data_IF_172240738222
#
_entry.id   IF_172240738222
#
_cell.length_a   1.000
_cell.length_b   1.000
_cell.length_c   1.000
_cell.angle_alpha   90.00
_cell.angle_beta   90.00
_cell.angle_gamma   90.00
#
_symmetry.space_group_name_H-M   'P 1'
#
loop_
_entity.id
_entity.type
_entity.pdbx_description
1 polymer ?
#
# COMPACT_ATOMS: atom_id res chain seq x y z
N UNK A 1 25.34 3.90 -29.11
CA UNK A 1 25.63 4.13 -27.30
C UNK A 1 24.09 4.06 -27.46
N UNK A 2 23.95 2.96 -26.94
CA UNK A 2 22.54 2.19 -26.89
C UNK A 2 21.66 2.60 -25.80
N UNK A 3 20.20 3.71 -25.88
CA UNK A 3 19.93 4.24 -24.82
C UNK A 3 18.96 2.67 -24.37
N UNK A 4 19.57 1.94 -23.25
CA UNK A 4 18.78 1.43 -22.43
C UNK A 4 17.79 1.75 -22.31
N UNK A 5 16.17 1.70 -22.91
CA UNK A 5 14.95 1.83 -22.97
C UNK A 5 14.44 1.48 -21.56
N UNK A 6 14.61 1.51 -20.06
CA UNK A 6 14.06 0.93 -19.55
C UNK A 6 12.72 1.16 -19.29
N UNK A 7 12.33 -0.24 -19.35
CA UNK A 7 10.42 -0.92 -19.36
C UNK A 7 9.79 0.13 -18.23
N UNK A 8 8.51 0.80 -19.24
CA UNK A 8 7.89 0.67 -17.94
C UNK A 8 7.51 0.16 -16.84
N UNK A 9 7.65 -1.57 -17.32
CA UNK A 9 7.26 -2.43 -15.98
C UNK A 9 8.65 -2.40 -15.50
N UNK A 10 10.11 -2.25 -15.61
CA UNK A 10 11.57 -2.24 -14.60
C UNK A 10 10.94 -1.23 -13.79
N UNK A 11 10.20 -0.12 -14.09
CA UNK A 11 10.20 1.51 -13.54
C UNK A 11 8.75 1.29 -12.26
N UNK A 12 8.18 0.47 -12.65
CA UNK A 12 6.61 -0.24 -11.84
C UNK A 12 7.21 -1.32 -10.92
N UNK A 13 8.68 -2.24 -11.39
CA UNK A 13 8.74 -3.32 -9.92
C UNK A 13 9.65 -2.33 -9.19
N UNK A 14 10.05 -1.68 -9.80
CA UNK A 14 11.19 -0.56 -8.86
C UNK A 14 10.41 0.35 -7.84
N UNK A 15 9.61 0.84 -8.15
CA UNK A 15 8.80 1.98 -7.44
C UNK A 15 8.01 0.99 -6.47
N UNK A 16 7.16 -0.24 -7.07
CA UNK A 16 6.58 -1.26 -6.01
C UNK A 16 7.47 -1.30 -5.11
N UNK A 17 8.42 -2.10 -5.34
CA UNK A 17 9.32 -2.50 -4.28
C UNK A 17 9.88 -1.28 -3.36
N UNK A 18 10.45 -0.45 -3.82
CA UNK A 18 10.72 0.65 -2.35
C UNK A 18 9.23 1.56 -1.89
N UNK A 19 8.02 1.10 -2.45
CA UNK A 19 7.03 1.08 -1.41
C UNK A 19 6.71 0.31 -0.78
N UNK A 20 6.98 -0.93 -1.42
CA UNK A 20 6.86 -2.03 -0.24
C UNK A 20 7.72 -1.90 1.31
N UNK A 21 9.15 -1.67 0.94
CA UNK A 21 10.42 -1.90 2.00
C UNK A 21 9.67 -0.34 3.00
N UNK A 22 9.92 1.06 2.60
CA UNK A 22 9.16 2.26 3.30
C UNK A 22 7.68 1.62 3.82
N UNK A 23 7.08 1.22 3.51
CA UNK A 23 5.94 0.91 4.16
C UNK A 23 6.56 -0.57 5.53
N UNK A 24 7.48 -1.62 4.92
CA UNK A 24 7.68 -2.57 5.92
C UNK A 24 8.53 -1.95 7.02
N UNK A 25 9.40 -0.51 6.58
CA UNK A 25 10.12 -0.36 7.76
C UNK A 25 9.50 0.81 8.70
N UNK A 26 8.11 1.60 8.36
CA UNK A 26 7.18 2.09 8.88
C UNK A 26 5.90 1.34 10.29
N UNK A 27 5.72 -0.15 9.80
CA UNK A 27 4.59 -0.89 10.19
C UNK A 27 5.68 -1.81 11.01
N UNK A 28 6.96 -1.98 11.00
CA UNK A 28 7.45 -2.60 12.21
C UNK A 28 8.29 -1.86 13.34
N UNK A 29 8.56 -0.15 12.71
CA UNK A 29 9.12 0.73 13.65
C UNK A 29 8.40 1.29 14.63
N UNK A 30 6.62 2.00 14.34
CA UNK A 30 5.70 2.39 14.75
C UNK A 30 4.87 1.71 16.09
N UNK A 31 5.54 0.34 16.03
CA UNK A 31 4.37 0.23 17.49
C UNK A 31 5.16 0.07 18.41
N UNK A 32 6.85 0.57 18.46
CA UNK A 32 8.02 0.73 19.30
C UNK A 32 7.54 2.54 20.04
N UNK A 33 6.44 3.41 18.94
CA UNK A 33 6.79 5.05 19.19
C UNK A 33 5.09 4.92 19.29
N UNK A 34 4.21 4.27 19.29
CA UNK A 34 2.57 4.19 19.97
C UNK A 34 2.90 5.01 21.19
N UNK A 35 1.78 5.48 21.72
CA UNK A 35 1.29 6.27 23.65
C UNK A 35 1.21 4.82 24.05
N UNK A 36 1.34 4.74 25.21
CA UNK A 36 1.36 3.46 26.51
C UNK A 36 -0.56 3.33 25.94
N UNK A 37 -1.54 2.31 26.55
CA UNK A 37 -2.75 2.52 26.24
C UNK A 37 -3.41 2.23 25.11
N UNK A 38 -2.54 2.60 23.65
CA UNK A 38 -2.76 2.76 22.31
C UNK A 38 -3.83 1.19 22.58
N UNK A 39 -4.82 1.39 21.38
CA UNK A 39 -5.64 0.16 21.24
C UNK A 39 -4.49 -1.05 20.23
N UNK A 40 -5.00 -2.18 20.48
CA UNK A 40 -4.39 -3.74 20.45
C UNK A 40 -4.50 -3.74 19.66
N UNK A 41 -5.14 -3.70 18.57
CA UNK A 41 -5.77 -3.42 16.90
C UNK A 41 -4.95 -3.06 16.54
N UNK A 42 -3.79 -2.53 16.62
CA UNK A 42 -2.78 -1.48 15.94
C UNK A 42 -1.80 -2.50 16.42
N UNK A 43 -1.57 -3.56 16.66
CA UNK A 43 -0.60 -5.05 16.42
C UNK A 43 -0.42 -5.41 15.41
N UNK A 44 -1.72 -5.51 14.54
CA UNK A 44 -1.86 -6.32 13.49
C UNK A 44 -1.53 -4.98 12.36
N UNK A 45 -1.20 -4.03 12.58
CA UNK A 45 -0.46 -3.23 10.91
C UNK A 45 0.72 -3.92 10.15
N UNK A 46 1.08 -4.77 10.71
CA UNK A 46 2.49 -5.49 9.71
C UNK A 46 1.14 -6.58 8.46
N UNK A 47 0.03 -7.42 8.88
CA UNK A 47 -0.59 -7.68 7.99
C UNK A 47 -0.78 -7.28 6.70
N UNK A 48 -0.68 -5.83 6.48
CA UNK A 48 -0.79 -5.11 5.45
C UNK A 48 -0.25 -5.56 4.58
N UNK A 49 1.67 -5.78 4.68
CA UNK A 49 2.83 -6.64 4.21
C UNK A 49 2.16 -8.07 3.31
N UNK A 50 0.98 -8.85 3.94
CA UNK A 50 0.91 -9.65 3.73
C UNK A 50 -0.07 -9.75 2.16
N UNK A 51 -0.41 -8.41 1.89
CA UNK A 51 -1.43 -8.08 0.76
C UNK A 51 -0.52 -7.43 -0.33
N UNK A 52 1.28 -7.23 -0.16
CA UNK A 52 2.21 -6.83 -0.89
C UNK A 52 3.01 -7.85 -0.67
N UNK A 53 3.06 -9.05 -1.37
CA UNK A 53 4.19 -9.65 -1.42
C UNK A 53 5.32 -9.68 -2.82
N UNK A 54 6.43 -9.49 -2.37
CA UNK A 54 7.23 -9.35 -2.96
C UNK A 54 7.65 -10.29 -4.00
N UNK A 55 7.37 -11.27 -4.11
CA UNK A 55 7.38 -12.36 -5.10
C UNK A 55 5.83 -12.36 -5.83
N UNK A 56 5.41 -11.47 -6.06
CA UNK A 56 3.77 -11.62 -6.53
C UNK A 56 4.08 -12.15 -8.26
N UNK A 57 2.80 -13.02 -8.50
CA UNK A 57 3.48 -13.47 -9.82
C UNK A 57 2.79 -12.63 -11.01
N UNK A 58 1.96 -11.65 -10.83
CA UNK A 58 1.03 -10.81 -11.19
C UNK A 58 1.98 -9.61 -11.97
N UNK A 59 2.98 -9.59 -10.91
CA UNK A 59 4.21 -8.44 -11.23
C UNK A 59 5.41 -9.02 -12.32
N UNK A 60 5.69 -10.09 -11.97
CA UNK A 60 6.59 -11.25 -12.56
C UNK A 60 6.25 -10.94 -14.58
N UNK A 61 4.64 -11.56 -14.48
CA UNK A 61 4.20 -12.13 -15.45
C UNK A 61 3.36 -10.45 -16.41
N UNK A 62 3.49 -9.60 -15.72
CA UNK A 62 2.97 -8.37 -16.12
C UNK A 62 1.46 -7.99 -16.37
N UNK A 63 0.63 -8.67 -15.36
CA UNK A 63 -0.39 -8.59 -15.33
C UNK A 63 -1.06 -7.64 -14.72
N UNK A 64 -1.11 -6.84 -15.57
CA UNK A 64 -1.63 -5.23 -15.14
C UNK A 64 -3.04 -4.85 -14.59
N UNK A 65 -3.88 -5.93 -14.92
CA UNK A 65 -5.15 -5.82 -14.50
C UNK A 65 -5.07 -5.97 -12.86
N UNK A 66 -4.79 -7.04 -12.40
CA UNK A 66 -4.75 -7.65 -11.24
C UNK A 66 -3.66 -6.66 -10.81
N UNK A 67 -2.23 -6.08 -10.80
CA UNK A 67 -1.76 -5.68 -10.31
C UNK A 67 -1.95 -3.96 -9.91
N UNK A 68 -2.72 -3.90 -10.62
CA UNK A 68 -4.10 -2.24 -10.57
C UNK A 68 -4.77 -2.59 -9.53
N UNK A 69 -5.81 -3.75 -9.58
CA UNK A 69 -6.66 -4.08 -8.87
C UNK A 69 -6.13 -3.97 -7.26
N UNK A 70 -5.28 -4.87 -7.23
CA UNK A 70 -4.16 -5.33 -5.56
C UNK A 70 -3.90 -3.90 -5.46
N UNK A 71 -3.04 -2.76 -6.09
CA UNK A 71 -2.36 -2.03 -5.83
C UNK A 71 -3.35 -0.75 -5.01
N UNK A 72 -4.47 -0.71 -5.62
CA UNK A 72 -5.56 0.10 -4.98
C UNK A 72 -6.32 -0.32 -3.60
N UNK A 73 -6.36 -1.25 -3.70
CA UNK A 73 -6.48 -1.57 -2.10
C UNK A 73 -5.94 -1.17 -0.93
N UNK A 74 -4.15 -1.58 -1.48
CA UNK A 74 -3.19 -1.67 -0.88
C UNK A 74 -3.26 0.23 -0.60
N UNK A 75 -3.16 0.83 -1.66
CA UNK A 75 -3.35 2.73 -1.22
C UNK A 75 -4.36 2.53 -0.23
N UNK A 76 -5.59 2.14 -0.75
CA UNK A 76 -6.85 2.76 0.55
C UNK A 76 -6.48 2.05 2.00
N UNK A 77 -5.76 0.87 2.58
CA UNK A 77 -5.51 0.65 3.53
C UNK A 77 -4.37 1.31 3.60
N UNK A 78 -3.20 1.79 3.22
CA UNK A 78 -1.84 2.06 3.81
C UNK A 78 -2.59 4.05 3.68
N UNK A 79 -3.56 4.52 3.49
CA UNK A 79 -3.60 5.84 3.26
C UNK A 79 -4.72 6.13 4.98
N UNK A 80 -5.60 4.86 4.96
CA UNK A 80 -6.24 4.79 6.41
C UNK A 80 -5.56 4.63 7.44
N UNK A 81 -4.95 3.54 7.22
CA UNK A 81 -3.58 3.25 8.33
C UNK A 81 -2.88 4.77 8.91
N UNK A 82 -1.95 5.34 7.26
CA UNK A 82 -1.53 6.59 8.32
C UNK A 82 -2.14 7.98 8.65
N UNK A 83 -3.41 7.89 8.37
CA UNK A 83 -4.75 9.05 8.75
C UNK A 83 -5.03 8.30 10.44
N UNK A 84 -4.95 7.35 10.64
CA UNK A 84 -5.99 6.28 11.64
C UNK A 84 -5.16 6.30 12.78
N UNK A 85 -3.58 5.87 12.41
CA UNK A 85 -2.25 5.51 13.54
C UNK A 85 -1.93 6.60 14.49
N UNK A 86 -2.00 7.97 13.55
CA UNK A 86 -1.06 9.32 13.95
C UNK A 86 -1.37 9.57 15.61
N UNK A 87 -3.17 9.42 15.71
CA UNK A 87 -3.26 10.43 16.90
C UNK A 87 -2.53 9.38 18.34
N UNK A 88 -1.98 8.31 17.93
CA UNK A 88 -1.97 7.28 19.11
C UNK A 88 -0.48 7.44 19.36
N UNK A 89 0.73 7.85 17.96
CA UNK A 89 1.99 8.11 18.08
C UNK A 89 2.43 8.98 18.74
N UNK A 90 3.27 8.77 19.82
CA UNK A 90 3.96 9.40 21.03
C UNK A 90 4.27 11.23 20.64
N UNK A 91 3.81 12.71 20.98
CA UNK A 91 4.42 13.83 20.58
C UNK A 91 5.42 13.62 20.04
N UNK A 92 6.84 13.36 20.77
CA UNK A 92 8.02 13.14 20.77
C UNK A 92 8.45 12.37 19.46
N UNK A 93 7.62 11.52 18.70
CA UNK A 93 7.52 10.70 17.30
C UNK A 93 6.77 11.72 16.48
N UNK A 94 5.73 12.62 16.53
CA UNK A 94 5.05 13.36 15.43
C UNK A 94 6.01 13.50 14.02
N UNK A 95 7.45 14.28 14.41
CA UNK A 95 7.77 14.70 13.51
C UNK A 95 8.21 13.35 12.78
N UNK A 96 9.01 12.95 13.12
CA UNK A 96 9.37 11.20 12.89
C UNK A 96 7.94 10.71 11.72
N UNK A 97 6.84 10.05 12.59
CA UNK A 97 5.58 10.02 11.67
C UNK A 97 5.32 10.67 10.48
N UNK A 98 5.57 12.23 10.47
CA UNK A 98 4.98 12.56 9.68
C UNK A 98 5.94 12.63 8.27
N UNK A 99 6.92 12.20 8.72
CA UNK A 99 8.46 12.02 7.64
C UNK A 99 7.81 10.75 6.96
N UNK A 100 7.91 9.75 7.38
CA UNK A 100 7.46 8.54 7.09
C UNK A 100 6.15 8.33 6.26
N UNK A 101 5.38 8.81 6.76
CA UNK A 101 4.35 9.17 6.32
C UNK A 101 4.10 9.94 4.32
N UNK A 102 5.55 11.00 4.40
CA UNK A 102 5.78 11.66 3.35
C UNK A 102 6.13 10.39 2.16
N UNK A 103 6.97 10.05 2.97
CA UNK A 103 7.90 9.20 2.16
C UNK A 103 6.89 8.09 1.59
N UNK A 104 6.05 7.33 2.23
CA UNK A 104 5.49 6.20 1.90
C UNK A 104 4.02 7.06 0.69
N UNK A 105 3.66 8.26 1.04
CA UNK A 105 2.78 8.97 -0.12
C UNK A 105 3.68 8.75 -1.54
N UNK A 106 4.79 9.46 -1.14
CA UNK A 106 5.67 9.73 -2.23
C UNK A 106 5.83 8.39 -3.32
N UNK A 107 6.09 7.53 -2.39
CA UNK A 107 6.27 6.25 -3.28
C UNK A 107 4.79 5.59 -3.75
N UNK A 108 3.61 5.68 -2.96
CA UNK A 108 2.26 5.07 -3.43
C UNK A 108 2.00 6.27 -4.73
N UNK A 109 2.43 7.23 -4.54
CA UNK A 109 2.02 8.50 -6.07
C UNK A 109 2.99 7.90 -7.42
N UNK A 110 4.02 7.10 -6.84
CA UNK A 110 4.95 7.23 -8.14
C UNK A 110 4.33 5.62 -9.18
N UNK A 111 3.94 4.68 -7.25
CA UNK A 111 3.35 3.50 -8.74
C UNK A 111 2.20 3.71 -8.86
N UNK A 112 1.35 4.78 -8.71
CA UNK A 112 0.05 5.19 -9.28
C UNK A 112 0.54 5.63 -10.79
N UNK A 113 1.41 6.81 -10.39
CA UNK A 113 2.08 7.34 -11.60
C UNK A 113 2.13 5.91 -13.02
N UNK A 114 3.10 5.09 -12.26
CA UNK A 114 3.33 4.38 -13.50
C UNK A 114 2.11 3.19 -13.72
N UNK A 115 1.45 2.89 -13.41
CA UNK A 115 0.49 2.38 -13.17
C UNK A 115 -0.81 2.97 -14.43
N UNK A 116 -0.53 4.05 -13.98
CA UNK A 116 -1.49 5.50 -15.24
C UNK A 116 -0.49 5.22 -16.41
N UNK A 117 0.41 5.08 -16.40
CA UNK A 117 1.50 5.24 -17.89
C UNK A 117 1.23 4.26 -18.54
N UNK A 118 1.48 2.82 -17.44
CA UNK A 118 1.12 1.31 -18.32
C UNK A 118 -0.45 1.38 -19.05
N UNK A 119 -1.21 2.09 -18.12
CA UNK A 119 -2.60 2.39 -18.85
C UNK A 119 -2.80 3.01 -20.24
N UNK A 120 -2.21 4.31 -20.12
CA UNK A 120 -2.42 4.83 -21.44
C UNK A 120 -1.13 4.70 -22.73
N UNK A 121 -0.67 3.48 -22.09
CA UNK A 121 0.45 2.82 -23.33
C UNK A 121 -0.57 1.64 -24.07
N UNK A 122 -1.53 1.42 -23.16
CA UNK A 122 -2.37 0.08 -23.97
C UNK A 122 -3.20 0.56 -24.27
N UNK A 123 -4.60 1.72 -23.98
CA UNK A 123 -5.66 2.00 -23.87
C UNK A 123 -5.79 3.95 -23.99
N UNK A 124 -5.90 3.76 -25.48
CA UNK A 124 -6.25 5.76 -26.06
C UNK A 124 -7.59 6.25 -25.60
N UNK A 125 -8.58 5.11 -24.90
CA UNK A 125 -9.94 5.76 -24.49
C UNK A 125 -10.91 5.89 -22.99
N UNK A 126 -9.69 5.18 -22.54
CA UNK A 126 -11.16 5.10 -20.70
C UNK A 126 -10.16 5.83 -20.02
N UNK A 127 -10.10 7.19 -19.49
CA UNK A 127 -9.93 8.07 -18.29
C UNK A 127 -11.38 8.34 -17.78
N UNK A 128 -11.79 6.99 -17.11
CA UNK A 128 -12.91 6.76 -16.48
C UNK A 128 -12.42 5.60 -15.38
N UNK A 129 -13.22 5.78 -14.07
CA UNK A 129 -12.48 5.41 -13.24
C UNK A 129 -11.62 5.57 -12.05
N UNK A 130 -11.40 6.36 -11.06
CA UNK A 130 -10.90 6.41 -9.87
C UNK A 130 -12.01 7.01 -8.81
N UNK A 131 -13.14 6.51 -8.24
CA UNK A 131 -13.94 6.77 -7.48
C UNK A 131 -13.98 5.19 -6.93
N UNK A 132 -13.30 4.21 -6.49
CA UNK A 132 -13.79 3.07 -5.66
C UNK A 132 -13.64 3.45 -4.17
N UNK A 133 -14.37 3.63 -3.15
CA UNK A 133 -14.30 2.66 -1.87
C UNK A 133 -13.61 2.36 -1.56
N UNK A 134 -13.57 2.01 0.12
CA UNK A 134 -12.61 1.04 0.82
C UNK A 134 -13.54 0.05 1.14
N UNK A 135 -14.60 0.34 1.16
CA UNK A 135 -16.11 -0.83 1.28
C UNK A 135 -16.40 -1.57 0.28
N UNK A 136 -15.67 -1.88 -0.21
CA UNK A 136 -15.00 -3.28 -1.91
C UNK A 136 -13.81 -3.82 -1.51
N UNK A 137 -13.22 -3.70 -0.10
CA UNK A 137 -12.49 -4.77 0.16
C UNK A 137 -13.07 -6.25 0.28
N UNK A 138 -13.62 -6.29 -1.23
CA UNK A 138 -13.92 -7.67 -1.08
C UNK A 138 -13.14 -8.91 -0.98
N UNK A 139 -12.98 -9.29 0.41
CA UNK A 139 -11.76 -9.94 0.98
C UNK A 139 -11.62 -11.51 0.33
N UNK A 140 -11.97 -10.91 -1.10
CA UNK A 140 -11.67 -12.16 -2.10
C UNK A 140 -10.44 -11.08 -3.15
N UNK A 141 -9.26 -10.93 -2.38
CA UNK A 141 -7.77 -10.01 -3.03
C UNK A 141 -7.69 -11.57 -2.82
N UNK A 142 -7.79 -12.35 -3.98
CA UNK A 142 -6.51 -13.60 -4.72
C UNK A 142 -5.44 -13.72 -4.51
N UNK A 143 -4.89 -13.24 -3.10
CA UNK A 143 -3.41 -13.50 -2.83
C UNK A 143 -3.10 -14.95 -3.01
N UNK A 144 -2.22 -14.64 -3.82
CA UNK A 144 -0.93 -16.20 -3.87
C UNK A 144 -0.80 -16.70 -2.75
N UNK A 145 -0.98 -16.41 -1.99
CA UNK A 145 -0.47 -16.30 -0.20
C UNK A 145 -1.34 -16.20 0.57
N UNK A 146 -1.79 -17.32 1.53
CA UNK A 146 -2.78 -17.21 2.57
C UNK A 146 -2.97 -15.67 3.98
N UNK A 147 -3.69 -14.85 3.51
CA UNK A 147 -4.17 -13.57 4.22
C UNK A 147 -4.96 -14.24 5.54
N UNK A 148 -4.18 -13.67 6.87
CA UNK A 148 -5.45 -13.83 7.84
C UNK A 148 -6.34 -13.03 8.21
N UNK A 149 -7.29 -13.24 7.49
CA UNK A 149 -8.65 -12.35 6.96
C UNK A 149 -9.46 -12.18 8.29
N UNK A 150 -9.21 -12.50 9.16
CA UNK A 150 -9.88 -11.93 10.84
C UNK A 150 -8.99 -10.86 11.17
N UNK A 151 -7.81 -11.37 11.13
CA UNK A 151 -7.04 -10.95 11.78
C UNK A 151 -6.90 -9.12 10.96
N UNK A 152 -6.84 -9.45 9.47
CA UNK A 152 -6.96 -8.23 8.78
C UNK A 152 -8.46 -6.81 8.45
N UNK A 153 -9.55 -7.72 9.00
CA UNK A 153 -10.80 -7.38 9.47
C UNK A 153 -10.95 -7.05 11.14
N UNK A 154 -10.50 -7.23 11.73
CA UNK A 154 -10.07 -6.62 13.01
C UNK A 154 -9.49 -4.99 13.04
N UNK A 155 -8.17 -5.25 12.23
CA UNK A 155 -7.37 -3.88 12.07
C UNK A 155 -8.68 -3.03 10.72
N UNK A 156 -9.15 -3.53 10.14
CA UNK A 156 -9.74 -2.73 8.98
C UNK A 156 -10.92 -1.57 9.32
N UNK A 157 -11.80 -2.35 10.49
CA UNK A 157 -12.77 -2.38 11.01
C UNK A 157 -12.40 -1.32 12.45
N UNK A 158 -11.20 -0.97 13.15
CA UNK A 158 -10.80 -0.52 14.19
C UNK A 158 -10.08 1.10 13.20
N UNK A 159 -9.63 0.75 11.84
CA UNK A 159 -9.28 2.11 10.71
C UNK A 159 -10.21 2.73 10.86
N UNK A 160 -11.53 2.14 10.60
CA UNK A 160 -12.49 3.28 10.05
C UNK A 160 -13.29 3.32 10.90
N UNK A 161 -13.22 3.30 12.28
CA UNK A 161 -13.86 3.97 12.93
C UNK A 161 -13.63 5.41 13.56
N UNK A 162 -12.44 6.34 12.48
CA UNK A 162 -11.81 7.39 12.66
C UNK A 162 -11.94 8.62 11.86
#
# INVERSE_FOLDING_TARGET
>A
MELSTTSVWDIMHENYMSFHSALTAFVNNVLGRLKPGSPPELQYMPIILDLMPTDDPDLRYQNQDEVTSRSRHIFGLTDLLLRSVRPYVQDSQLDWFDEEARVIRLWMSLVFLTLSNLRIAEDTDQIDYYKAGIGDINVGVDSYRPVNLDVLRELVTFLEQK
#
